data_IF_200692704527
#
_entry.id   IF_200692704527
#
_cell.length_a   1.000
_cell.length_b   1.000
_cell.length_c   1.000
_cell.angle_alpha   90.00
_cell.angle_beta   90.00
_cell.angle_gamma   90.00
#
_symmetry.space_group_name_H-M   'P 1'
#
loop_
_entity.id
_entity.type
_entity.pdbx_description
1 polymer ?
#
# COMPACT_ATOMS: atom_id res chain seq x y z
N UNK A 1 61.20 -9.87 -29.57
CA UNK A 1 59.94 -10.74 -29.62
C UNK A 1 59.66 -10.43 -28.25
N UNK A 2 58.12 -9.53 -28.27
CA UNK A 2 57.46 -8.99 -27.02
C UNK A 2 55.95 -9.98 -27.04
N UNK A 3 55.79 -10.86 -26.16
CA UNK A 3 54.67 -11.70 -26.02
C UNK A 3 53.41 -11.41 -26.09
N UNK A 4 52.60 -10.88 -26.65
CA UNK A 4 51.21 -10.44 -26.25
C UNK A 4 50.51 -11.47 -25.78
N UNK A 5 50.27 -11.25 -24.57
CA UNK A 5 49.35 -11.25 -23.41
C UNK A 5 48.00 -11.93 -23.94
N UNK A 6 47.38 -12.97 -23.97
CA UNK A 6 45.79 -13.29 -24.65
C UNK A 6 44.86 -13.53 -23.63
N UNK A 7 45.18 -12.94 -22.50
CA UNK A 7 43.99 -13.16 -21.49
C UNK A 7 43.51 -11.77 -21.03
N UNK A 8 42.98 -10.99 -21.60
CA UNK A 8 42.37 -9.72 -21.52
C UNK A 8 40.80 -10.29 -22.65
N UNK A 9 39.52 -10.67 -21.22
CA UNK A 9 38.41 -10.35 -22.56
C UNK A 9 38.03 -9.81 -23.30
N UNK A 10 38.13 -9.69 -24.34
CA UNK A 10 37.52 -8.63 -25.28
C UNK A 10 36.37 -7.94 -24.84
N UNK A 11 36.41 -7.44 -23.90
CA UNK A 11 34.86 -6.77 -23.84
C UNK A 11 34.13 -6.35 -24.68
N UNK A 12 32.78 -6.85 -25.25
CA UNK A 12 32.38 -6.70 -26.35
C UNK A 12 31.13 -5.16 -26.75
N UNK A 13 32.69 -4.38 -27.28
CA UNK A 13 31.82 -2.88 -27.09
C UNK A 13 30.19 -2.52 -27.13
N UNK A 14 30.32 -1.93 -25.61
CA UNK A 14 29.00 -1.82 -25.06
C UNK A 14 28.05 -1.42 -26.14
N UNK A 15 26.82 -1.90 -26.57
CA UNK A 15 25.59 -1.14 -26.90
C UNK A 15 25.57 -0.15 -26.00
N UNK A 16 25.26 1.65 -26.07
CA UNK A 16 24.50 2.38 -25.50
C UNK A 16 23.88 1.98 -25.29
N UNK A 17 22.45 1.50 -24.59
CA UNK A 17 21.28 1.55 -23.65
C UNK A 17 20.72 2.88 -23.68
N UNK A 18 20.16 3.63 -24.30
CA UNK A 18 19.23 4.42 -24.04
C UNK A 18 18.98 4.26 -23.04
N UNK A 19 19.55 5.45 -22.13
CA UNK A 19 19.46 5.23 -20.85
C UNK A 19 17.91 6.69 -20.66
N UNK A 20 16.91 5.59 -21.05
CA UNK A 20 15.32 6.02 -21.04
C UNK A 20 14.66 6.50 -19.19
N UNK A 21 15.34 8.00 -19.01
CA UNK A 21 15.11 8.17 -17.86
C UNK A 21 13.85 7.59 -17.21
N UNK A 22 13.86 6.82 -15.86
CA UNK A 22 12.36 6.23 -15.55
C UNK A 22 12.15 7.17 -14.83
N UNK A 23 12.11 7.99 -14.79
CA UNK A 23 11.28 9.77 -13.57
C UNK A 23 10.33 10.07 -14.53
N UNK A 24 10.97 10.59 -16.35
CA UNK A 24 10.12 10.89 -16.99
C UNK A 24 8.58 9.97 -17.54
N UNK A 25 8.86 8.66 -17.71
CA UNK A 25 8.06 7.59 -18.38
C UNK A 25 7.14 7.66 -16.62
N UNK A 26 7.72 7.39 -15.84
CA UNK A 26 6.97 7.73 -14.96
C UNK A 26 5.44 8.57 -14.34
N UNK A 27 6.35 9.60 -14.46
CA UNK A 27 5.25 10.86 -14.44
C UNK A 27 4.07 10.55 -16.41
N UNK A 28 4.73 10.60 -17.14
CA UNK A 28 3.91 10.50 -18.40
C UNK A 28 2.63 8.89 -18.40
N UNK A 29 3.13 7.69 -17.13
CA UNK A 29 2.25 6.84 -17.21
C UNK A 29 1.33 7.57 -15.85
N UNK A 30 1.58 7.88 -14.67
CA UNK A 30 0.70 8.57 -13.63
C UNK A 30 -0.43 9.16 -14.43
N UNK A 31 0.25 9.88 -15.16
CA UNK A 31 -0.98 10.93 -15.96
C UNK A 31 -1.89 10.20 -17.08
N UNK A 32 -1.62 8.95 -17.83
CA UNK A 32 -2.37 8.02 -18.78
C UNK A 32 -2.82 6.98 -17.74
N UNK A 33 -2.33 6.69 -16.67
CA UNK A 33 -3.05 5.74 -15.72
C UNK A 33 -4.78 5.98 -15.17
N UNK A 34 -4.97 8.09 -14.82
CA UNK A 34 -5.58 8.32 -14.49
C UNK A 34 -6.39 8.95 -15.35
N UNK A 35 -5.90 8.67 -16.87
CA UNK A 35 -6.83 9.39 -18.07
C UNK A 35 -7.36 8.59 -18.48
N UNK A 36 -6.85 7.23 -18.61
CA UNK A 36 -7.83 5.87 -18.95
C UNK A 36 -8.40 5.14 -18.26
N UNK A 37 -7.91 5.23 -16.58
CA UNK A 37 -9.16 5.05 -15.46
C UNK A 37 -10.09 5.92 -15.31
N UNK A 38 -10.49 7.01 -16.39
CA UNK A 38 -11.51 7.80 -15.89
C UNK A 38 -12.34 7.51 -17.33
N UNK A 39 -14.03 7.63 -17.10
CA UNK A 39 -15.06 7.26 -18.29
C UNK A 39 -15.13 8.17 -19.53
N UNK A 40 -14.25 9.31 -19.03
CA UNK A 40 -14.08 9.96 -19.66
C UNK A 40 -13.35 10.22 -20.98
N UNK A 41 -12.65 8.98 -21.06
CA UNK A 41 -11.65 8.94 -22.32
C UNK A 41 -12.80 8.29 -23.27
N UNK A 42 -13.53 7.27 -22.90
CA UNK A 42 -14.31 6.25 -23.06
C UNK A 42 -15.30 7.27 -24.20
N UNK A 43 -16.12 8.27 -23.41
CA UNK A 43 -16.77 9.24 -23.80
C UNK A 43 -16.50 10.21 -25.04
N UNK A 44 -14.91 10.65 -25.05
CA UNK A 44 -14.48 11.46 -26.42
C UNK A 44 -14.49 10.35 -26.97
N UNK A 45 -13.93 9.63 -27.10
CA UNK A 45 -13.97 8.13 -27.92
C UNK A 45 -15.05 7.74 -29.13
N UNK A 46 -16.35 7.80 -28.34
CA UNK A 46 -17.82 7.93 -28.64
C UNK A 46 -17.81 9.07 -29.39
N UNK A 47 -17.66 9.95 -28.91
CA UNK A 47 -18.40 11.37 -29.49
C UNK A 47 -17.18 11.67 -30.90
N UNK A 48 -16.34 11.46 -30.84
CA UNK A 48 -14.94 11.20 -31.72
C UNK A 48 -15.94 10.33 -33.26
N UNK A 49 -15.80 8.90 -32.78
CA UNK A 49 -16.67 8.38 -33.40
C UNK A 49 -17.86 7.99 -34.21
N UNK A 50 -18.58 8.89 -33.17
CA UNK A 50 -20.23 9.27 -34.08
C UNK A 50 -20.12 10.30 -34.60
N UNK A 51 -19.21 11.70 -34.53
CA UNK A 51 -19.07 12.86 -35.15
C UNK A 51 -18.50 12.15 -36.49
N UNK A 52 -17.42 11.72 -36.39
CA UNK A 52 -16.76 11.23 -38.00
C UNK A 52 -17.51 10.48 -38.74
N UNK A 53 -18.34 9.58 -38.06
CA UNK A 53 -19.69 8.89 -38.85
C UNK A 53 -21.04 9.29 -39.44
N UNK A 54 -21.49 10.24 -39.00
CA UNK A 54 -22.07 11.67 -39.16
C UNK A 54 -21.81 12.42 -40.05
N UNK A 55 -20.38 12.58 -39.83
CA UNK A 55 -19.76 13.58 -41.61
C UNK A 55 -19.56 12.76 -42.58
N UNK A 56 -18.93 11.50 -42.43
CA UNK A 56 -18.78 10.99 -43.74
C UNK A 56 -20.62 10.39 -44.71
N UNK A 57 -21.53 10.45 -43.48
CA UNK A 57 -22.70 9.78 -43.64
C UNK A 57 -23.89 11.10 -44.87
N UNK A 58 -23.33 12.03 -43.78
CA UNK A 58 -24.64 13.57 -43.87
C UNK A 58 -23.70 14.67 -44.82
N UNK A 59 -22.50 14.64 -44.92
CA UNK A 59 -21.96 15.05 -45.88
C UNK A 59 -21.87 15.23 -46.81
N UNK A 60 -21.57 16.17 -47.69
CA UNK A 60 -21.30 16.13 -49.54
C UNK A 60 -20.83 15.41 -49.91
N UNK A 61 -21.07 14.82 -51.01
CA UNK A 61 -20.77 13.92 -51.95
C UNK A 61 -18.94 13.90 -51.91
N UNK A 62 -18.73 15.22 -52.25
CA UNK A 62 -17.18 15.73 -53.12
C UNK A 62 -16.49 15.88 -51.21
N UNK A 63 -17.02 15.62 -50.19
CA UNK A 63 -16.09 16.07 -49.18
C UNK A 63 -16.08 14.46 -47.98
N UNK A 64 -17.17 13.50 -48.58
CA UNK A 64 -16.66 12.16 -47.97
C UNK A 64 -15.46 11.83 -48.00
N UNK A 65 -14.69 11.96 -46.90
CA UNK A 65 -13.24 11.25 -47.14
C UNK A 65 -13.36 9.18 -46.88
N UNK A 66 -14.64 9.11 -46.05
CA UNK A 66 -14.49 8.12 -45.55
C UNK A 66 -15.82 7.43 -45.93
N UNK A 67 -16.20 6.86 -46.97
CA UNK A 67 -17.48 6.07 -47.25
C UNK A 67 -18.15 4.75 -46.54
N UNK A 68 -18.96 4.32 -46.33
CA UNK A 68 -19.13 3.26 -45.67
C UNK A 68 -18.72 1.96 -46.85
N UNK A 69 -17.71 1.02 -45.76
CA UNK A 69 -17.67 0.60 -44.66
C UNK A 69 -16.79 1.62 -43.83
N UNK A 70 -16.60 2.76 -44.10
CA UNK A 70 -15.40 3.40 -43.03
C UNK A 70 -14.39 3.09 -42.76
N UNK A 71 -13.47 2.20 -44.09
CA UNK A 71 -12.27 1.86 -43.97
C UNK A 71 -10.43 2.59 -43.26
N UNK A 72 -10.77 3.75 -42.90
CA UNK A 72 -10.21 5.02 -42.59
C UNK A 72 -10.21 4.72 -41.17
N UNK A 73 -11.75 4.72 -40.66
CA UNK A 73 -11.99 4.61 -39.32
C UNK A 73 -11.19 3.39 -38.48
N UNK A 74 -11.95 2.36 -39.54
CA UNK A 74 -11.63 0.79 -38.56
C UNK A 74 -9.62 0.68 -38.74
N UNK A 75 -8.92 1.35 -39.35
CA UNK A 75 -7.76 1.40 -40.07
C UNK A 75 -6.90 2.22 -38.44
N UNK A 76 -7.77 3.52 -38.11
CA UNK A 76 -7.10 4.18 -36.74
C UNK A 76 -7.14 3.88 -35.67
N UNK A 77 -8.50 2.59 -35.88
CA UNK A 77 -8.98 2.12 -34.75
C UNK A 77 -8.40 0.89 -34.45
N UNK A 78 -7.93 0.04 -35.43
CA UNK A 78 -6.94 -1.03 -35.26
C UNK A 78 -5.72 -1.31 -34.89
N UNK A 79 -4.67 0.35 -35.13
CA UNK A 79 -3.66 1.14 -34.94
C UNK A 79 -3.50 1.27 -33.17
N UNK A 80 -5.05 2.03 -33.00
CA UNK A 80 -4.80 2.57 -31.74
C UNK A 80 -4.78 1.58 -30.75
N UNK A 81 -5.97 0.50 -31.22
CA UNK A 81 -5.83 -0.63 -29.98
C UNK A 81 -4.40 -1.42 -29.81
N UNK A 82 -3.42 -1.47 -31.09
CA UNK A 82 -1.92 -2.59 -31.49
C UNK A 82 -0.91 -1.57 -30.26
N UNK A 83 -1.12 -0.14 -30.70
CA UNK A 83 -0.35 0.36 -29.95
C UNK A 83 -0.72 1.23 -28.14
N UNK A 84 -2.01 1.25 -27.60
CA UNK A 84 -2.77 0.67 -26.38
C UNK A 84 -1.93 -0.61 -25.34
N UNK A 85 -2.28 -1.46 -25.77
CA UNK A 85 -1.41 -3.01 -25.33
C UNK A 85 0.12 -2.94 -25.01
N UNK A 86 1.33 -2.04 -25.92
CA UNK A 86 2.17 -2.17 -25.09
C UNK A 86 2.35 -0.83 -23.99
N UNK A 87 1.83 0.13 -24.54
CA UNK A 87 1.93 1.05 -23.41
C UNK A 87 0.93 0.68 -22.30
N UNK A 88 -0.34 -0.51 -22.04
CA UNK A 88 -0.89 -0.51 -20.66
C UNK A 88 0.08 -1.96 -20.24
N UNK A 89 0.98 -2.37 -20.40
CA UNK A 89 2.14 -2.97 -20.07
C UNK A 89 2.81 -2.34 -19.55
N UNK A 90 3.61 -1.12 -20.14
CA UNK A 90 4.49 -0.42 -19.14
C UNK A 90 3.90 0.55 -18.29
N UNK A 91 2.76 0.39 -18.04
CA UNK A 91 1.88 1.06 -16.84
C UNK A 91 1.52 0.38 -15.62
N UNK A 92 1.19 -1.07 -16.42
CA UNK A 92 1.08 -2.12 -15.36
C UNK A 92 2.58 -2.30 -14.50
N UNK A 93 3.70 -2.66 -15.06
CA UNK A 93 4.29 -3.51 -14.59
C UNK A 93 5.09 -2.55 -13.67
N UNK A 94 5.04 -0.84 -13.56
CA UNK A 94 5.09 0.20 -13.06
C UNK A 94 3.79 0.01 -11.79
N UNK A 95 3.00 -0.09 -12.09
CA UNK A 95 1.98 -0.78 -10.92
C UNK A 95 2.09 -1.58 -9.85
N UNK A 96 2.70 -2.77 -10.54
CA UNK A 96 2.90 -4.08 -9.95
C UNK A 96 4.40 -3.45 -9.19
N UNK A 97 5.09 -3.03 -9.40
CA UNK A 97 6.25 -2.61 -8.72
C UNK A 97 5.83 -1.52 -7.34
N UNK A 98 5.42 -0.61 -7.63
CA UNK A 98 4.43 0.03 -6.05
C UNK A 98 3.86 -1.19 -5.36
N UNK A 99 3.26 -1.95 -5.86
CA UNK A 99 2.62 -2.79 -5.30
C UNK A 99 3.18 -3.73 -4.45
N UNK A 100 4.28 -3.76 -5.56
CA UNK A 100 5.20 -5.25 -4.29
C UNK A 100 6.05 -4.42 -3.53
N UNK A 101 6.47 -3.03 -3.25
CA UNK A 101 7.25 -2.07 -1.92
C UNK A 101 6.19 -2.06 -1.33
N UNK A 102 5.19 -1.71 -1.62
CA UNK A 102 3.22 -1.42 -0.34
C UNK A 102 3.42 -2.98 0.25
N UNK A 103 3.41 -4.14 -0.27
CA UNK A 103 3.00 -5.01 -0.23
C UNK A 103 4.74 -5.69 1.25
N UNK A 104 5.55 -5.35 0.40
CA UNK A 104 6.74 -5.93 1.70
C UNK A 104 6.79 -4.88 2.92
N UNK A 105 6.13 -3.69 2.56
CA UNK A 105 5.97 -3.01 3.90
C UNK A 105 4.64 -3.11 4.72
N UNK A 106 3.82 -3.57 4.25
CA UNK A 106 2.80 -3.88 5.02
C UNK A 106 3.00 -5.63 5.73
N UNK A 107 3.86 -5.88 4.99
CA UNK A 107 4.58 -7.40 5.47
C UNK A 107 5.14 -7.22 7.03
N UNK A 108 6.45 -6.31 6.84
CA UNK A 108 7.03 -5.53 8.07
C UNK A 108 6.42 -4.99 8.94
N UNK A 109 5.59 -4.29 8.77
CA UNK A 109 4.70 -3.56 9.86
C UNK A 109 3.75 -5.01 10.69
N UNK A 110 3.36 -5.74 10.11
CA UNK A 110 2.12 -6.71 10.51
C UNK A 110 3.03 -7.69 11.11
N UNK A 111 4.50 -7.99 10.68
CA UNK A 111 5.32 -9.09 11.95
C UNK A 111 5.41 -8.17 13.05
N UNK A 112 5.60 -6.98 12.94
CA UNK A 112 5.73 -5.69 14.19
C UNK A 112 5.18 -5.98 15.20
N UNK A 113 4.11 -5.46 14.27
CA UNK A 113 2.54 -5.77 15.15
C UNK A 113 2.01 -7.05 16.08
N UNK A 114 3.04 -7.93 15.07
CA UNK A 114 2.65 -9.17 15.83
C UNK A 114 3.09 -9.47 17.11
N UNK A 115 4.60 -8.99 16.72
CA UNK A 115 5.35 -8.99 17.90
C UNK A 115 5.02 -8.33 19.25
N UNK A 116 4.62 -7.01 18.87
CA UNK A 116 4.18 -6.01 19.79
C UNK A 116 2.68 -6.29 20.56
N UNK A 117 1.86 -7.16 20.13
CA UNK A 117 1.00 -7.91 20.41
C UNK A 117 1.00 -9.02 21.88
N UNK A 118 1.85 -10.21 21.13
CA UNK A 118 2.82 -11.13 21.80
C UNK A 118 3.65 -10.34 22.73
N UNK A 119 4.34 -9.45 23.29
CA UNK A 119 4.91 -8.39 24.08
C UNK A 119 3.96 -8.00 25.16
N UNK A 120 3.13 -7.26 24.19
CA UNK A 120 1.70 -6.79 25.72
C UNK A 120 0.97 -8.09 26.15
N UNK A 121 0.89 -9.25 25.50
CA UNK A 121 -0.28 -10.67 25.99
C UNK A 121 0.72 -11.34 27.01
N UNK A 122 1.91 -10.74 26.94
CA UNK A 122 2.83 -11.63 28.23
C UNK A 122 2.80 -10.88 29.22
N UNK A 123 3.33 -9.45 28.83
CA UNK A 123 3.23 -8.32 30.03
C UNK A 123 1.15 -8.27 30.57
N UNK A 124 0.20 -8.70 29.99
CA UNK A 124 -1.19 -8.80 30.77
C UNK A 124 -0.89 -9.92 31.65
N UNK A 125 -0.50 -10.78 31.26
CA UNK A 125 -0.77 -12.52 31.66
C UNK A 125 0.10 -11.74 32.97
N UNK A 126 1.41 -11.93 33.09
CA UNK A 126 2.71 -11.27 34.02
C UNK A 126 1.79 -10.10 35.11
N UNK A 127 1.18 -9.06 34.88
CA UNK A 127 0.16 -8.27 35.21
C UNK A 127 -0.90 -9.38 36.39
N UNK A 128 -1.21 -10.05 35.38
CA UNK A 128 -2.44 -10.83 36.04
C UNK A 128 -2.22 -11.14 37.16
N UNK A 129 -0.78 -12.22 36.89
CA UNK A 129 -0.08 -13.42 38.36
C UNK A 129 -0.01 -12.41 38.99
N UNK A 130 1.06 -11.39 38.57
CA UNK A 130 1.43 -10.24 39.98
C UNK A 130 -0.15 -9.64 41.13
N UNK A 131 -1.34 -9.00 40.53
CA UNK A 131 -2.09 -9.24 40.96
C UNK A 131 -2.93 -10.06 41.73
N UNK A 132 -3.36 -11.54 41.23
CA UNK A 132 -3.63 -12.55 41.75
C UNK A 132 -3.21 -12.94 43.13
N UNK A 133 -1.67 -12.81 42.76
CA UNK A 133 -1.30 -13.39 44.02
C UNK A 133 -1.37 -12.21 45.68
N UNK A 134 -1.12 -11.14 44.67
CA UNK A 134 -1.56 -10.07 45.53
C UNK A 134 -2.94 -9.72 46.74
N UNK A 135 -4.02 -10.06 45.54
CA UNK A 135 -5.55 -10.13 45.65
C UNK A 135 -5.97 -11.36 46.38
N UNK A 136 -5.04 -12.31 47.00
CA UNK A 136 -6.11 -13.82 47.27
C UNK A 136 -6.95 -13.67 47.94
N UNK A 137 -7.68 -14.27 48.39
CA UNK A 137 -8.91 -14.27 49.12
C UNK A 137 -8.77 -13.77 50.48
N UNK A 138 -7.57 -14.83 50.98
CA UNK A 138 -7.02 -14.63 52.27
C UNK A 138 -5.96 -13.25 52.71
N UNK A 139 -5.48 -12.97 52.07
CA UNK A 139 -5.03 -11.18 52.26
C UNK A 139 -6.13 -10.74 52.78
N UNK A 140 -6.74 -10.05 51.68
CA UNK A 140 -8.51 -9.45 51.99
C UNK A 140 -8.96 -9.80 53.01
N UNK A 141 -8.95 -10.93 53.12
CA UNK A 141 -10.07 -11.20 54.30
C UNK A 141 -9.48 -11.00 55.42
N UNK A 142 -7.86 -10.91 55.79
CA UNK A 142 -6.94 -10.82 56.94
C UNK A 142 -6.81 -9.39 57.15
N UNK A 143 -6.64 -8.09 55.94
CA UNK A 143 -6.76 -7.01 56.53
C UNK A 143 -8.09 -6.73 57.04
N UNK A 144 -9.56 -7.22 56.05
CA UNK A 144 -10.72 -6.24 56.27
C UNK A 144 -10.83 -7.39 57.67
N UNK A 145 -10.68 -7.93 58.92
CA UNK A 145 -10.42 -8.47 59.57
C UNK A 145 -9.80 -7.49 60.79
N UNK A 146 -8.56 -7.66 60.48
CA UNK A 146 -8.33 -6.29 61.09
C UNK A 146 -8.18 -5.23 61.02
N UNK A 147 -8.66 -4.66 60.00
CA UNK A 147 -9.43 -3.46 60.23
C UNK A 147 -10.56 -3.12 61.00
N UNK A 148 -11.86 -4.30 60.77
CA UNK A 148 -12.67 -4.50 61.74
C UNK A 148 -12.42 -4.98 63.23
N UNK A 149 -11.00 -5.42 63.87
CA UNK A 149 -10.80 -5.46 64.63
C UNK A 149 -10.32 -4.19 65.73
N UNK A 150 -9.69 -3.33 64.74
CA UNK A 150 -9.14 -2.08 64.86
C UNK A 150 -10.26 -0.97 65.08
N UNK A 151 -11.31 -0.81 64.47
CA UNK A 151 -12.60 -0.49 64.90
C UNK A 151 -13.76 -0.88 66.09
N UNK A 152 -13.10 -1.77 65.98
CA UNK A 152 -13.96 -3.07 67.33
C UNK A 152 -13.12 -2.99 68.88
N UNK A 153 -11.85 -2.32 68.52
CA UNK A 153 -11.42 -1.95 69.92
C UNK A 153 -11.74 -0.63 70.05
N UNK A 154 -12.64 -0.39 71.57
CA UNK A 154 -13.08 0.45 72.26
C UNK A 154 -11.45 1.56 72.08
N UNK A 155 -11.57 2.59 72.10
CA UNK A 155 -10.68 3.54 72.43
C UNK A 155 -10.47 3.95 74.00
N UNK A 156 -10.05 2.41 74.62
CA UNK A 156 -9.67 2.95 76.28
C UNK A 156 -8.82 3.24 76.58
N UNK A 157 -9.50 5.22 77.03
CA UNK A 157 -8.35 5.89 76.85
C UNK A 157 -7.62 5.63 78.12
N UNK A 158 -6.69 6.32 77.96
CA UNK A 158 -5.52 5.81 79.27
C UNK A 158 -5.67 6.66 80.24
N UNK A 159 -6.33 6.20 80.91
CA UNK A 159 -6.47 6.74 82.49
C UNK A 159 -4.97 6.37 83.05
N UNK A 160 -4.07 6.98 83.08
CA UNK A 160 -3.07 7.50 84.09
C UNK A 160 -3.42 7.90 85.27
N UNK A 161 -3.32 6.60 86.17
CA UNK A 161 -3.36 6.68 87.64
C UNK A 161 -1.88 6.60 88.09
N UNK A 162 -1.41 8.03 88.21
CA UNK A 162 -0.23 8.47 89.20
C UNK A 162 -0.03 7.80 90.63
N UNK A 163 0.74 6.97 90.98
CA UNK A 163 0.88 6.30 92.38
C UNK A 163 1.59 8.13 93.05
N UNK A 164 1.11 8.31 94.05
CA UNK A 164 1.75 9.09 95.38
C UNK A 164 1.78 8.56 96.52
#
# INVERSE_FOLDING_TARGET
MARSRLDQPRVPGGLRRPNVDPEVIGKASERIARFLGTGRFLLYLTVFIVVWAIWNTVGPEDLRYDPDPFIFLTLLLSIQASYAAPLILLAQNRQDDRDRVNLEQDREVNARSRADMEFLAREVASLRIAVGEMATRDFLRSELRELAEELGRPHAGERQDDPV
#
